data_IF_242734316841
#
_entry.id   IF_242734316841
#
_cell.length_a   1.000
_cell.length_b   1.000
_cell.length_c   1.000
_cell.angle_alpha   90.00
_cell.angle_beta   90.00
_cell.angle_gamma   90.00
#
_symmetry.space_group_name_H-M   'P 1'
#
loop_
_entity.id
_entity.type
_entity.pdbx_description
1 polymer ?
#
# COMPACT_ATOMS: atom_id res chain seq x y z
N UNK A 1 -1.64 -27.30 -6.94
CA UNK A 1 -0.99 -26.45 -7.95
C UNK A 1 -1.61 -24.41 -7.15
N UNK A 2 -0.46 -24.30 -6.01
CA UNK A 2 -0.89 -23.37 -5.36
C UNK A 2 0.14 -21.90 -6.83
N UNK A 3 -0.96 -20.86 -7.30
CA UNK A 3 -0.48 -19.98 -8.26
C UNK A 3 0.80 -19.43 -7.67
N UNK A 4 1.85 -19.23 -8.25
CA UNK A 4 2.33 -18.06 -7.55
C UNK A 4 2.06 -16.56 -8.30
N UNK A 5 1.65 -15.86 -7.58
CA UNK A 5 1.26 -14.46 -8.23
C UNK A 5 2.69 -13.49 -7.70
N UNK A 6 2.69 -12.79 -8.88
CA UNK A 6 3.89 -12.63 -8.96
C UNK A 6 3.15 -10.76 -8.43
N UNK A 7 3.94 -9.98 -7.53
CA UNK A 7 3.86 -9.35 -6.93
C UNK A 7 4.75 -7.64 -7.31
N UNK A 8 5.50 -8.56 -8.19
CA UNK A 8 6.80 -7.29 -8.32
C UNK A 8 6.54 -6.10 -8.74
N UNK A 9 4.98 -5.19 -9.55
CA UNK A 9 4.90 -4.45 -10.24
C UNK A 9 4.80 -3.47 -8.83
N UNK A 10 4.06 -4.09 -7.79
CA UNK A 10 3.64 -3.39 -6.67
C UNK A 10 5.22 -2.91 -5.70
N UNK A 11 6.23 -3.53 -5.72
CA UNK A 11 7.31 -2.94 -4.60
C UNK A 11 7.76 -1.92 -5.15
N UNK A 12 7.56 -1.18 -3.90
CA UNK A 12 8.02 -0.15 -3.51
C UNK A 12 6.93 0.84 -3.40
N UNK A 13 5.96 0.10 -3.86
CA UNK A 13 4.65 1.79 -3.63
C UNK A 13 4.38 1.49 -2.67
N UNK A 14 3.82 3.19 -2.01
CA UNK A 14 2.94 3.38 -0.89
C UNK A 14 1.45 2.80 -1.30
N UNK A 15 0.94 1.76 0.14
CA UNK A 15 -0.29 1.37 0.26
C UNK A 15 -1.13 2.13 1.40
N UNK A 16 -2.56 2.88 1.22
CA UNK A 16 -3.00 3.35 2.27
C UNK A 16 -4.27 2.47 2.55
N UNK A 17 -4.55 2.34 3.77
CA UNK A 17 -5.99 1.41 4.11
C UNK A 17 -6.41 2.90 5.10
N UNK A 18 -7.71 2.96 4.70
CA UNK A 18 -8.49 3.46 6.04
C UNK A 18 -9.58 2.54 6.84
N UNK A 19 -9.24 2.52 7.87
CA UNK A 19 -9.99 0.87 8.58
C UNK A 19 -9.13 -0.38 8.04
N UNK A 20 -10.05 -1.05 7.57
CA UNK A 20 -9.52 -2.48 6.96
C UNK A 20 -9.67 -2.37 5.21
N UNK A 21 -10.06 -0.94 4.97
CA UNK A 21 -9.80 -1.24 3.57
C UNK A 21 -8.75 -0.43 3.07
N UNK A 22 -8.38 -1.18 1.94
CA UNK A 22 -7.15 -0.63 0.63
C UNK A 22 -7.71 0.92 -0.04
N UNK A 23 -7.39 2.02 0.09
CA UNK A 23 -8.04 2.95 -0.77
C UNK A 23 -7.34 3.27 -1.86
N UNK A 24 -5.64 3.22 -2.05
CA UNK A 24 -5.04 3.89 -2.74
C UNK A 24 -3.84 3.17 -3.02
N UNK A 25 -2.96 3.11 -3.92
CA UNK A 25 -1.60 2.50 -4.16
C UNK A 25 -1.14 3.36 -5.07
N UNK A 26 0.35 4.13 -5.15
CA UNK A 26 1.22 4.37 -5.77
C UNK A 26 2.78 4.58 -5.94
N UNK A 27 3.60 4.31 -6.40
CA UNK A 27 5.13 4.94 -6.45
C UNK A 27 5.31 6.33 -5.92
N UNK A 28 4.68 7.19 -5.35
CA UNK A 28 4.90 8.76 -5.01
C UNK A 28 3.50 8.79 -4.36
N UNK A 29 3.77 9.19 -2.78
CA UNK A 29 2.74 9.79 -2.28
C UNK A 29 2.08 10.99 -2.41
N UNK A 30 2.28 11.60 -3.58
CA UNK A 30 2.12 13.29 -4.05
C UNK A 30 0.84 13.10 -4.55
N UNK A 31 0.81 11.33 -5.36
CA UNK A 31 -0.42 11.44 -6.40
C UNK A 31 -1.94 10.91 -5.80
N UNK A 32 -1.67 10.34 -4.63
CA UNK A 32 -3.10 9.64 -3.52
C UNK A 32 -3.21 10.75 -2.27
N UNK A 33 -2.70 11.67 -2.45
CA UNK A 33 -3.22 12.71 -1.66
C UNK A 33 -4.57 13.05 -1.01
N UNK A 34 -5.34 13.23 -2.16
CA UNK A 34 -6.83 13.13 -2.60
C UNK A 34 -7.20 12.08 -1.65
N UNK A 35 -6.61 10.59 -2.16
CA UNK A 35 -7.79 9.45 -1.37
C UNK A 35 -7.15 9.57 -0.03
N UNK A 36 -6.33 9.72 0.51
CA UNK A 36 -5.73 10.28 1.54
C UNK A 36 -7.09 10.68 2.31
N UNK A 37 -7.60 12.26 2.14
CA UNK A 37 -8.03 13.14 2.59
C UNK A 37 -9.42 12.54 2.36
N UNK A 38 -10.08 11.82 1.72
CA UNK A 38 -11.48 10.73 2.10
C UNK A 38 -11.80 9.92 2.92
N UNK A 39 -10.36 9.51 3.47
CA UNK A 39 -10.67 8.54 4.84
C UNK A 39 -11.51 9.63 6.12
N UNK A 40 -12.33 9.03 6.91
CA UNK A 40 -12.94 9.65 7.72
C UNK A 40 -12.02 9.39 8.98
N UNK A 41 -11.28 8.47 9.18
CA UNK A 41 -10.28 8.15 10.36
C UNK A 41 -8.73 8.16 10.09
N UNK A 42 -8.15 8.22 11.01
CA UNK A 42 -6.58 8.07 10.56
C UNK A 42 -6.45 7.43 9.83
N UNK A 43 -5.34 7.61 8.83
CA UNK A 43 -5.33 6.60 7.89
C UNK A 43 -4.36 5.50 8.31
N UNK A 44 -3.73 4.76 7.70
CA UNK A 44 -2.68 3.75 7.77
C UNK A 44 -1.78 4.09 6.05
N UNK A 45 -0.67 4.19 6.40
CA UNK A 45 0.37 4.09 5.49
C UNK A 45 2.03 3.49 5.47
N UNK A 46 1.75 2.57 4.33
CA UNK A 46 3.05 1.44 4.46
C UNK A 46 3.22 1.73 3.04
N UNK A 47 4.69 1.11 2.80
CA UNK A 47 5.55 0.72 1.79
C UNK A 47 5.30 -0.67 1.29
N UNK A 48 5.52 -1.02 0.40
CA UNK A 48 5.79 -2.27 -0.33
C UNK A 48 7.22 -2.69 -0.08
N UNK A 49 7.99 -3.13 0.65
CA UNK A 49 9.27 -3.47 0.83
C UNK A 49 9.85 -4.06 -0.24
N UNK A 50 10.72 -3.16 -0.48
CA UNK A 50 12.04 -3.66 -1.68
C UNK A 50 12.72 -5.26 -1.18
N UNK A 51 13.16 -5.72 -0.28
CA UNK A 51 13.51 -6.95 0.01
C UNK A 51 12.70 -7.10 1.19
N UNK A 52 12.71 -8.47 1.13
CA UNK A 52 11.77 -9.19 2.53
C UNK A 52 11.98 -8.83 3.88
N UNK A 53 11.71 -7.65 4.19
CA UNK A 53 11.19 -7.43 5.65
C UNK A 53 10.73 -8.63 6.65
N UNK A 54 11.18 -9.63 7.03
CA UNK A 54 10.26 -10.33 7.99
C UNK A 54 10.22 -9.71 9.11
N UNK A 55 9.25 -8.45 9.10
CA UNK A 55 8.72 -8.30 10.79
C UNK A 55 7.92 -8.83 11.30
N UNK A 56 9.26 -9.99 12.32
CA UNK A 56 8.60 -10.51 13.82
C UNK A 56 7.81 -10.11 14.50
#
# INVERSE_FOLDING_TARGET
MMEEIDFSAYVGEWVITCGNKVIAHAKDLSVIREDIKKCRTTPTITRVPQEEILIF
#
